data_IF_072700576510
#
_entry.id   IF_072700576510
#
_cell.length_a   1.000
_cell.length_b   1.000
_cell.length_c   1.000
_cell.angle_alpha   90.00
_cell.angle_beta   90.00
_cell.angle_gamma   90.00
#
_symmetry.space_group_name_H-M   'P 1'
#
loop_
_entity.id
_entity.type
_entity.pdbx_description
1 polymer ?
#
# COMPACT_ATOMS: atom_id res chain seq x y z
N UNK A 1 28.89 71.41 -9.19
CA UNK A 1 27.79 70.99 -8.20
C UNK A 1 27.40 70.14 -8.35
N UNK A 2 27.52 69.14 -7.22
CA UNK A 2 27.88 67.43 -6.79
C UNK A 2 25.60 67.52 -6.85
N UNK A 3 25.26 66.34 -7.54
CA UNK A 3 23.97 65.94 -7.01
C UNK A 3 24.22 64.26 -7.14
N UNK A 4 24.59 63.89 -6.20
CA UNK A 4 24.92 62.64 -5.69
C UNK A 4 23.70 61.69 -5.53
N UNK A 5 23.85 60.55 -6.26
CA UNK A 5 23.06 59.39 -5.27
C UNK A 5 22.19 59.21 -5.20
N UNK A 6 20.96 58.26 -6.22
CA UNK A 6 19.36 57.94 -5.98
C UNK A 6 19.58 56.53 -6.70
N UNK A 7 20.89 56.06 -6.22
CA UNK A 7 20.51 54.14 -6.43
C UNK A 7 19.70 53.95 -5.59
N UNK A 8 18.76 53.16 -6.66
CA UNK A 8 17.83 52.25 -5.64
C UNK A 8 18.35 51.25 -5.00
N UNK A 9 18.72 51.16 -4.12
CA UNK A 9 18.71 50.13 -3.71
C UNK A 9 17.29 49.59 -3.27
N UNK A 10 17.04 48.31 -4.52
CA UNK A 10 16.14 47.28 -4.14
C UNK A 10 16.36 46.66 -2.93
N UNK A 11 15.43 46.28 -2.18
CA UNK A 11 15.69 46.07 -1.03
C UNK A 11 16.09 44.42 -1.82
N UNK A 12 17.47 44.31 -1.32
CA UNK A 12 18.44 42.14 -1.35
C UNK A 12 17.01 41.71 -0.56
N UNK A 13 16.08 41.11 -1.55
CA UNK A 13 15.02 39.90 -0.38
C UNK A 13 16.11 38.51 -0.48
N UNK A 14 16.73 38.84 0.94
CA UNK A 14 17.68 38.11 1.67
C UNK A 14 17.05 36.92 1.57
N UNK A 15 17.61 36.05 0.64
CA UNK A 15 16.60 34.91 -0.23
C UNK A 15 15.94 33.91 1.66
N UNK A 16 14.98 33.78 1.63
CA UNK A 16 14.58 32.86 2.78
C UNK A 16 15.23 31.36 2.61
N UNK A 17 16.06 31.17 3.79
CA UNK A 17 16.87 30.39 3.83
C UNK A 17 16.23 28.91 2.89
N UNK A 18 16.35 28.16 1.98
CA UNK A 18 15.36 27.48 1.40
C UNK A 18 15.37 25.87 1.76
N UNK A 19 16.58 25.65 2.91
CA UNK A 19 16.77 24.72 3.90
C UNK A 19 15.39 24.40 5.24
N UNK A 20 14.58 25.54 5.57
CA UNK A 20 14.00 24.75 6.45
C UNK A 20 12.26 24.01 6.07
N UNK A 21 12.31 24.75 4.89
CA UNK A 21 10.89 23.92 4.46
C UNK A 21 11.32 22.15 3.61
N UNK A 22 12.56 22.20 3.36
CA UNK A 22 12.92 20.70 2.93
C UNK A 22 12.96 20.11 4.13
N UNK A 23 13.85 20.52 5.34
CA UNK A 23 14.01 19.82 6.27
C UNK A 23 12.62 19.18 6.76
N UNK A 24 11.91 19.77 6.78
CA UNK A 24 10.01 19.75 7.12
C UNK A 24 9.78 18.66 6.48
N UNK A 25 9.65 18.91 5.32
CA UNK A 25 9.03 17.89 4.44
C UNK A 25 9.78 16.77 4.77
N UNK A 26 11.13 16.39 4.21
CA UNK A 26 12.12 15.01 4.78
C UNK A 26 11.69 14.62 6.40
N UNK A 27 10.85 14.99 7.42
CA UNK A 27 11.29 14.60 8.25
C UNK A 27 9.36 14.02 8.38
N UNK A 28 7.92 14.75 7.90
CA UNK A 28 7.14 14.21 7.63
C UNK A 28 7.67 13.08 7.09
N UNK A 29 7.59 12.96 5.79
CA UNK A 29 8.25 12.21 4.71
C UNK A 29 8.71 10.80 5.21
N UNK A 30 9.41 10.65 6.40
CA UNK A 30 10.19 9.89 6.97
C UNK A 30 9.55 9.08 8.57
N UNK A 31 8.41 10.40 8.78
CA UNK A 31 7.58 9.59 9.63
C UNK A 31 6.57 8.42 8.89
N UNK A 32 5.71 9.59 7.56
CA UNK A 32 4.66 8.94 7.17
C UNK A 32 5.02 7.45 6.75
N UNK A 33 6.43 7.22 5.76
CA UNK A 33 7.23 6.26 5.65
C UNK A 33 7.65 4.89 6.91
N UNK A 34 8.14 5.46 8.15
CA UNK A 34 8.38 4.78 8.92
C UNK A 34 7.14 4.14 9.83
N UNK A 35 5.90 5.17 9.73
CA UNK A 35 4.08 4.52 10.26
C UNK A 35 4.07 3.16 9.29
N UNK A 36 3.95 3.44 8.16
CA UNK A 36 3.44 2.68 6.69
C UNK A 36 4.09 1.65 6.99
N UNK A 37 5.34 1.39 7.44
CA UNK A 37 6.40 0.26 7.26
C UNK A 37 6.08 -0.01 8.65
N UNK A 38 5.70 0.39 10.05
CA UNK A 38 4.78 -0.07 10.94
C UNK A 38 3.38 -1.02 10.65
N UNK A 39 2.69 -0.33 10.22
CA UNK A 39 1.61 -0.99 9.60
C UNK A 39 1.53 -2.20 8.49
N UNK A 40 2.91 -2.20 7.80
CA UNK A 40 3.17 -3.44 7.43
C UNK A 40 3.62 -4.75 7.74
N UNK A 41 4.10 -4.43 8.93
CA UNK A 41 4.39 -5.55 9.97
C UNK A 41 3.36 -5.72 10.39
N UNK A 42 2.50 -5.13 11.10
CA UNK A 42 1.19 -5.26 11.72
C UNK A 42 0.40 -6.26 10.63
N UNK A 43 0.11 -6.05 9.55
CA UNK A 43 -0.39 -6.79 8.48
C UNK A 43 0.07 -7.99 8.08
N UNK A 44 1.71 -7.92 8.31
CA UNK A 44 2.06 -9.51 7.89
C UNK A 44 1.71 -9.87 9.28
N UNK A 45 1.67 -9.71 10.41
CA UNK A 45 1.05 -10.65 11.85
C UNK A 45 -0.21 -10.77 11.19
N UNK A 46 -1.30 -10.49 10.78
CA UNK A 46 -2.22 -10.67 10.31
C UNK A 46 -2.81 -11.60 9.44
N UNK A 47 -1.96 -12.27 8.62
CA UNK A 47 -1.49 -12.88 7.49
C UNK A 47 -0.50 -13.84 7.96
N UNK A 48 0.22 -14.30 9.00
CA UNK A 48 0.68 -15.49 9.20
C UNK A 48 0.30 -16.93 8.75
N UNK A 49 -1.63 -16.40 9.08
CA UNK A 49 -1.98 -17.59 8.60
C UNK A 49 -2.94 -17.96 7.46
N UNK A 50 -2.48 -17.02 6.53
CA UNK A 50 -2.65 -16.73 4.84
C UNK A 50 -1.46 -17.46 4.06
N UNK A 51 -0.12 -17.61 4.35
CA UNK A 51 0.49 -18.02 3.78
C UNK A 51 2.09 -17.25 3.44
N UNK A 52 3.14 -17.95 3.36
CA UNK A 52 4.58 -17.31 3.51
C UNK A 52 4.86 -16.08 2.11
N UNK A 53 4.28 -16.35 1.44
CA UNK A 53 4.34 -15.16 0.22
C UNK A 53 3.78 -13.71 0.87
N UNK A 54 2.38 -13.72 1.11
CA UNK A 54 2.22 -12.57 1.78
C UNK A 54 2.49 -12.15 3.01
N UNK A 55 3.01 -12.92 3.95
CA UNK A 55 4.01 -12.66 5.01
C UNK A 55 5.09 -11.34 4.59
N UNK A 56 5.92 -12.66 3.32
CA UNK A 56 7.16 -11.98 3.01
C UNK A 56 7.31 -10.73 2.16
N UNK A 57 6.13 -10.42 1.67
CA UNK A 57 6.27 -9.41 0.54
C UNK A 57 5.38 -8.23 1.55
N UNK A 58 4.66 -8.60 2.79
CA UNK A 58 4.34 -7.23 3.96
C UNK A 58 5.81 -6.74 4.55
N UNK A 59 6.72 -8.08 4.90
CA UNK A 59 7.72 -7.63 5.83
C UNK A 59 9.11 -7.18 4.66
N UNK A 60 9.20 -7.47 3.78
CA UNK A 60 9.83 -6.82 2.39
C UNK A 60 9.32 -5.37 2.76
N UNK A 61 8.10 -4.69 2.14
CA UNK A 61 8.00 -3.82 2.45
C UNK A 61 8.01 -2.82 2.87
N UNK A 62 7.72 -3.77 4.46
CA UNK A 62 7.96 -2.68 6.03
C UNK A 62 9.58 -2.38 6.10
N UNK A 63 10.29 -3.31 5.72
CA UNK A 63 12.14 -3.19 5.44
C UNK A 63 12.26 -2.25 4.30
N UNK A 64 12.04 -2.08 3.54
CA UNK A 64 12.03 -0.91 2.10
C UNK A 64 11.52 0.56 2.97
N UNK A 65 10.43 0.39 3.67
CA UNK A 65 9.49 1.82 3.82
C UNK A 65 10.56 2.11 5.36
N UNK A 66 10.95 1.57 6.05
CA UNK A 66 11.53 1.93 7.46
C UNK A 66 13.49 2.00 7.21
N UNK A 67 14.04 1.56 6.03
CA UNK A 67 15.29 1.91 5.38
C UNK A 67 14.82 3.15 4.64
N UNK A 68 13.79 3.61 3.80
CA UNK A 68 13.68 4.99 3.75
C UNK A 68 13.80 5.79 4.46
N UNK A 69 12.35 5.86 5.48
CA UNK A 69 12.33 6.81 6.26
C UNK A 69 13.92 6.95 7.18
N UNK A 70 14.56 5.60 7.64
CA UNK A 70 15.86 6.32 7.94
C UNK A 70 16.94 6.80 7.33
N UNK A 71 16.99 6.68 6.02
CA UNK A 71 17.55 7.75 4.83
C UNK A 71 17.24 9.21 5.03
N UNK A 72 15.80 8.96 4.85
CA UNK A 72 15.19 10.32 4.73
C UNK A 72 15.56 11.36 6.40
N UNK A 73 14.98 10.54 7.53
CA UNK A 73 15.87 11.35 8.61
C UNK A 73 17.10 11.51 8.77
N UNK A 74 18.42 11.04 8.04
CA UNK A 74 19.86 10.99 8.41
C UNK A 74 19.99 12.41 7.44
N UNK A 75 19.38 12.09 6.36
CA UNK A 75 19.54 13.16 5.38
C UNK A 75 19.04 14.70 5.75
N UNK A 76 17.43 15.07 6.34
CA UNK A 76 17.12 15.75 7.35
C UNK A 76 17.99 16.55 8.24
N UNK A 77 19.09 16.01 9.08
CA UNK A 77 20.09 15.96 9.57
C UNK A 77 21.42 16.36 8.92
N UNK A 78 21.98 15.95 7.98
CA UNK A 78 23.12 16.27 6.89
C UNK A 78 23.18 17.48 6.03
N UNK A 79 21.86 17.76 5.90
CA UNK A 79 21.41 19.42 5.31
C UNK A 79 21.78 18.47 4.07
N UNK A 80 22.20 17.28 3.52
CA UNK A 80 22.51 16.93 2.03
C UNK A 80 20.99 17.11 1.05
N UNK A 81 21.18 17.69 -0.09
CA UNK A 81 20.03 17.00 -0.75
C UNK A 81 20.01 15.72 -1.37
N UNK A 82 18.71 15.46 -0.91
CA UNK A 82 18.21 14.00 -1.23
C UNK A 82 17.90 13.67 -2.78
N UNK A 83 18.48 12.66 -2.79
CA UNK A 83 18.77 12.10 -4.32
C UNK A 83 17.28 12.33 -4.43
N UNK A 84 16.84 12.80 -6.23
CA UNK A 84 15.83 12.74 -6.67
C UNK A 84 15.30 11.24 -6.98
N UNK A 85 16.22 10.79 -7.94
CA UNK A 85 15.64 9.26 -8.00
C UNK A 85 15.45 8.31 -7.13
N UNK A 86 16.03 8.31 -5.86
CA UNK A 86 15.41 7.66 -4.57
C UNK A 86 13.87 8.02 -4.40
N UNK A 87 13.26 9.17 -4.26
CA UNK A 87 12.63 9.60 -4.25
C UNK A 87 11.44 9.47 -4.87
N UNK A 88 11.69 9.38 -6.35
CA UNK A 88 11.05 9.71 -7.47
C UNK A 88 10.59 7.39 -7.83
N UNK A 89 11.71 6.92 -7.15
CA UNK A 89 11.52 5.15 -6.92
C UNK A 89 10.94 5.00 -5.92
N UNK A 90 10.70 5.59 -4.75
CA UNK A 90 10.11 5.59 -3.63
C UNK A 90 8.66 5.78 -3.80
N UNK A 91 8.26 7.06 -4.68
CA UNK A 91 6.90 7.67 -5.03
C UNK A 91 6.21 6.73 -6.03
N UNK A 92 6.72 5.81 -7.01
CA UNK A 92 6.37 5.35 -8.21
C UNK A 92 5.99 4.00 -7.63
N UNK A 93 6.79 3.35 -5.92
CA UNK A 93 6.66 2.15 -5.63
C UNK A 93 5.56 1.94 -4.57
N UNK A 94 5.09 3.21 -3.66
CA UNK A 94 4.02 3.51 -3.07
C UNK A 94 3.13 3.86 -4.13
N UNK A 95 3.28 4.40 -4.63
CA UNK A 95 1.70 4.41 -5.84
C UNK A 95 1.74 3.01 -6.30
N UNK A 96 2.33 2.45 -6.63
CA UNK A 96 2.13 1.22 -7.10
C UNK A 96 1.49 0.34 -6.28
N UNK A 97 2.05 0.09 -4.58
CA UNK A 97 1.41 -0.70 -3.67
C UNK A 97 0.35 -0.08 -3.55
N UNK A 98 -0.44 0.92 -3.74
CA UNK A 98 -2.00 1.11 -3.59
C UNK A 98 -2.72 1.04 -5.14
N UNK A 99 -1.86 0.81 -5.74
CA UNK A 99 -2.47 0.32 -7.28
C UNK A 99 -3.06 -1.32 -7.24
N UNK A 100 -1.60 -1.89 -6.68
CA UNK A 100 -1.92 -2.96 -6.17
C UNK A 100 -3.28 -3.76 -5.09
N UNK A 101 -3.05 -2.85 -3.99
CA UNK A 101 -4.10 -3.02 -3.14
C UNK A 101 -5.67 -3.05 -3.69
N UNK A 102 -5.76 -2.13 -4.96
CA UNK A 102 -7.12 -1.23 -5.21
C UNK A 102 -7.47 -2.43 -6.25
N UNK A 103 -6.57 -3.58 -7.25
CA UNK A 103 -6.31 -4.84 -8.03
C UNK A 103 -7.23 -5.36 -7.29
N UNK A 104 -6.26 -5.74 -6.11
CA UNK A 104 -6.40 -7.05 -5.23
C UNK A 104 -7.68 -7.03 -4.50
N UNK A 105 -8.14 -6.01 -4.25
CA UNK A 105 -9.70 -5.70 -3.52
C UNK A 105 -10.56 -5.69 -4.80
N UNK A 106 -11.17 -5.11 -6.13
CA UNK A 106 -11.27 -4.95 -6.98
C UNK A 106 -11.87 -6.22 -7.65
N UNK A 107 -11.11 -6.95 -7.58
CA UNK A 107 -10.86 -8.19 -9.34
C UNK A 107 -11.22 -9.39 -8.42
N UNK A 108 -11.20 -9.60 -7.40
CA UNK A 108 -11.34 -11.06 -6.40
C UNK A 108 -9.81 -11.74 -7.02
N UNK A 109 -8.92 -11.29 -7.15
CA UNK A 109 -7.87 -12.01 -7.53
C UNK A 109 -7.01 -12.49 -6.27
N UNK A 110 -7.20 -12.17 -4.99
CA UNK A 110 -7.08 -12.65 -4.04
C UNK A 110 -7.88 -14.15 -3.78
N UNK A 111 -8.87 -14.20 -4.20
CA UNK A 111 -9.37 -15.64 -4.49
C UNK A 111 -9.00 -16.86 -5.19
N UNK A 112 -8.27 -16.59 -6.14
CA UNK A 112 -7.73 -17.18 -7.41
C UNK A 112 -5.87 -17.72 -6.32
N UNK A 113 -5.80 -16.97 -5.50
CA UNK A 113 -4.96 -16.95 -4.51
C UNK A 113 -4.33 -17.88 -3.17
N UNK A 114 -5.74 -17.55 -2.91
CA UNK A 114 -6.30 -18.38 -1.38
C UNK A 114 -6.91 -19.94 -1.53
N UNK A 115 -6.16 -20.26 -2.48
CA UNK A 115 -6.29 -22.15 -2.26
C UNK A 115 -5.19 -22.57 -1.17
N UNK A 116 -5.20 -22.30 0.02
CA UNK A 116 -4.65 -22.41 1.07
C UNK A 116 -3.84 -23.96 0.99
N UNK A 117 -2.50 -23.64 1.07
CA UNK A 117 -2.00 -25.02 1.31
C UNK A 117 -2.22 -26.18 2.41
N UNK A 118 -3.08 -27.02 1.79
CA UNK A 118 -3.18 -28.31 2.53
C UNK A 118 -1.72 -29.44 2.75
N UNK A 119 -0.70 -29.09 2.59
CA UNK A 119 0.51 -29.20 2.38
C UNK A 119 1.69 -28.87 3.30
N UNK A 120 1.67 -28.06 4.76
CA UNK A 120 2.44 -28.40 5.51
C UNK A 120 2.94 -29.50 6.21
N UNK A 121 3.70 -30.12 5.67
CA UNK A 121 4.02 -32.22 5.85
C UNK A 121 4.70 -32.05 7.14
N UNK A 122 3.77 -31.57 8.38
CA UNK A 122 4.88 -31.75 9.68
C UNK A 122 4.45 -33.61 9.70
N UNK A 123 5.27 -34.45 10.52
CA UNK A 123 4.67 -35.45 10.45
C UNK A 123 3.83 -35.64 12.37
N UNK A 124 2.57 -36.22 11.95
CA UNK A 124 2.02 -36.53 13.28
C UNK A 124 0.88 -37.77 12.67
N UNK A 125 0.94 -38.12 13.90
CA UNK A 125 0.50 -39.52 13.22
C UNK A 125 -1.04 -39.95 13.25
N UNK A 126 -1.12 -41.03 12.37
CA UNK A 126 -2.35 -41.63 11.60
C UNK A 126 -2.58 -42.70 13.15
N UNK A 127 -4.58 -41.54 13.45
CA UNK A 127 -5.34 -42.37 13.68
C UNK A 127 -6.96 -41.68 13.93
N UNK A 128 -7.57 -41.99 13.48
CA UNK A 128 -9.30 -42.14 13.91
C UNK A 128 -10.08 -40.97 13.73
N UNK A 129 -9.31 -39.75 12.44
CA UNK A 129 -10.21 -38.44 12.40
C UNK A 129 -11.01 -38.99 10.84
N UNK A 130 -10.10 -39.75 10.06
CA UNK A 130 -10.56 -40.01 8.20
C UNK A 130 -11.85 -40.33 8.06
N UNK A 131 -12.87 -40.74 9.32
CA UNK A 131 -14.26 -41.32 9.15
C UNK A 131 -15.34 -40.02 9.26
N UNK A 132 -14.86 -39.04 9.66
CA UNK A 132 -15.73 -37.67 9.64
C UNK A 132 -15.29 -36.18 8.47
N UNK A 133 -14.17 -36.81 7.62
CA UNK A 133 -14.17 -35.93 6.60
C UNK A 133 -15.03 -35.93 5.56
N UNK A 134 -15.59 -36.99 4.92
CA UNK A 134 -16.55 -37.22 3.77
C UNK A 134 -17.59 -37.56 4.32
N UNK A 135 -19.29 -36.77 3.54
CA UNK A 135 -19.79 -37.40 3.77
C UNK A 135 -20.21 -38.75 3.11
N UNK A 136 -20.92 -39.83 3.78
CA UNK A 136 -20.62 -40.59 3.00
C UNK A 136 -21.26 -41.41 2.07
N UNK A 137 -22.58 -40.33 1.22
CA UNK A 137 -23.78 -40.25 1.03
C UNK A 137 -23.45 -39.46 -0.81
N UNK A 138 -22.50 -37.91 -0.42
CA UNK A 138 -22.02 -37.43 -1.37
C UNK A 138 -21.02 -37.14 -1.57
N UNK A 139 -20.07 -37.66 -1.09
CA UNK A 139 -18.79 -37.89 -0.87
C UNK A 139 -17.69 -36.67 -1.17
N UNK A 140 -18.52 -35.44 -0.31
CA UNK A 140 -18.09 -33.87 -0.12
C UNK A 140 -17.18 -34.23 1.08
N UNK A 141 -15.92 -33.65 0.79
CA UNK A 141 -15.23 -33.19 1.91
C UNK A 141 -15.50 -31.87 2.43
N UNK A 142 -16.12 -32.39 4.21
CA UNK A 142 -16.48 -31.14 4.70
C UNK A 142 -15.55 -30.21 5.05
N UNK A 143 -14.11 -30.07 4.75
CA UNK A 143 -13.37 -28.85 5.14
C UNK A 143 -13.37 -27.85 3.88
N UNK A 144 -13.39 -28.61 2.92
CA UNK A 144 -13.32 -27.96 1.41
C UNK A 144 -14.57 -26.83 1.50
N UNK A 145 -15.75 -26.85 2.09
CA UNK A 145 -16.81 -26.28 2.02
C UNK A 145 -17.80 -26.14 0.91
N UNK A 146 -18.94 -26.47 0.74
CA UNK A 146 -19.85 -26.81 -0.75
C UNK A 146 -20.18 -25.45 -1.47
N UNK A 147 -19.51 -25.19 -2.63
CA UNK A 147 -19.58 -24.07 -3.27
C UNK A 147 -21.05 -24.34 -4.03
N UNK A 148 -22.12 -22.76 -3.70
CA UNK A 148 -22.98 -22.94 -4.66
C UNK A 148 -22.93 -21.27 -5.53
N UNK A 149 -22.98 -21.81 -6.85
CA UNK A 149 -22.87 -20.62 -7.69
C UNK A 149 -24.30 -19.91 -7.44
N UNK A 150 -24.30 -18.85 -7.67
CA UNK A 150 -25.61 -18.37 -7.62
C UNK A 150 -25.99 -17.56 -8.65
N UNK A 151 -25.59 -17.17 -9.84
CA UNK A 151 -26.28 -17.15 -11.05
C UNK A 151 -25.97 -17.99 -12.22
N UNK A 152 -27.43 -18.55 -12.50
CA UNK A 152 -27.58 -19.33 -13.78
C UNK A 152 -28.66 -19.91 -13.25
N UNK A 153 -29.50 -20.53 -14.30
CA UNK A 153 -30.93 -20.96 -14.33
C UNK A 153 -30.93 -22.03 -13.34
N UNK A 154 -29.94 -22.52 -13.21
CA UNK A 154 -30.09 -24.12 -11.97
C UNK A 154 -29.09 -23.75 -10.39
N UNK A 155 -29.57 -22.18 -9.97
CA UNK A 155 -29.17 -21.56 -8.42
C UNK A 155 -29.67 -22.41 -7.60
N UNK A 156 -29.43 -23.20 -7.04
CA UNK A 156 -29.84 -23.74 -5.75
C UNK A 156 -29.70 -22.60 -4.75
N UNK A 157 -31.43 -22.67 -3.68
CA UNK A 157 -31.41 -21.77 -3.14
C UNK A 157 -30.63 -21.89 -1.65
N UNK A 158 -29.31 -22.24 -1.51
CA UNK A 158 -28.75 -21.81 -0.32
C UNK A 158 -28.29 -20.23 0.21
N UNK A 159 -28.46 -19.96 1.39
CA UNK A 159 -27.85 -18.50 1.22
C UNK A 159 -26.66 -18.17 1.36
N UNK A 160 -25.99 -17.39 0.74
CA UNK A 160 -24.46 -16.74 0.51
C UNK A 160 -23.88 -16.88 1.88
N UNK A 161 -22.87 -17.99 1.27
CA UNK A 161 -21.77 -18.15 2.16
C UNK A 161 -21.07 -16.55 2.51
N UNK A 162 -20.98 -16.26 3.49
CA UNK A 162 -20.35 -14.51 3.60
C UNK A 162 -18.75 -15.36 3.39
N UNK A 163 -18.00 -15.30 2.57
CA UNK A 163 -16.67 -14.95 2.68
C UNK A 163 -16.42 -14.16 3.83
N UNK A 164 -15.26 -15.10 4.42
CA UNK A 164 -14.94 -14.27 6.17
C UNK A 164 -14.65 -12.97 6.02
N UNK A 165 -15.09 -11.96 6.13
CA UNK A 165 -14.38 -10.13 6.15
C UNK A 165 -12.89 -10.48 6.87
N UNK A 166 -12.19 -10.09 5.48
CA UNK A 166 -11.07 -10.51 5.30
C UNK A 166 -10.36 -9.41 6.61
N UNK A 167 -9.86 -9.90 7.71
CA UNK A 167 -9.06 -9.26 8.68
C UNK A 167 -10.19 -7.73 9.25
N UNK A 168 -9.29 -7.23 10.34
CA UNK A 168 -9.97 -5.76 10.40
C UNK A 168 -9.98 -4.68 9.53
N UNK A 169 -10.88 -4.28 8.43
CA UNK A 169 -11.05 -3.46 7.72
C UNK A 169 -10.25 -2.33 8.37
N UNK A 170 -10.36 -2.08 9.25
CA UNK A 170 -9.86 -0.73 9.88
C UNK A 170 -8.16 -0.93 9.66
N UNK A 171 -7.19 -1.45 9.54
CA UNK A 171 -6.35 -1.70 9.39
C UNK A 171 -5.44 -1.38 7.95
N UNK A 172 -6.34 -2.09 7.10
CA UNK A 172 -6.41 -2.23 5.53
C UNK A 172 -6.59 -0.18 5.24
N UNK A 173 -7.84 0.23 5.63
CA UNK A 173 -7.93 1.78 5.50
C UNK A 173 -6.99 2.38 6.39
N UNK A 174 -6.48 2.62 7.23
CA UNK A 174 -5.43 3.15 8.25
C UNK A 174 -4.10 3.07 7.21
N UNK A 175 -3.49 1.83 6.74
CA UNK A 175 -2.16 1.58 6.07
C UNK A 175 -2.76 2.37 4.37
N UNK A 176 -3.62 2.44 4.19
CA UNK A 176 -3.88 3.24 2.28
C UNK A 176 -4.13 4.75 3.00
N UNK A 177 -4.48 4.96 3.85
CA UNK A 177 -4.33 6.65 4.80
C UNK A 177 -3.21 7.03 4.99
N UNK A 178 -2.34 6.55 5.11
CA UNK A 178 -0.92 6.63 5.63
C UNK A 178 -0.11 6.84 4.25
N UNK A 179 -0.56 5.82 3.27
CA UNK A 179 0.41 5.71 2.19
C UNK A 179 -0.13 6.39 1.07
N UNK A 180 -1.12 7.35 1.64
CA UNK A 180 -1.35 9.02 0.46
C UNK A 180 -0.59 9.99 1.45
N UNK A 181 -0.80 9.84 2.54
CA UNK A 181 0.32 11.14 3.06
C UNK A 181 1.98 10.54 3.01
N UNK A 182 1.95 10.04 2.61
CA UNK A 182 3.25 9.36 1.78
C UNK A 182 3.84 9.63 0.84
N UNK A 183 2.62 9.16 -0.37
CA UNK A 183 2.85 9.69 -1.49
C UNK A 183 3.01 11.45 -1.65
N UNK A 184 1.74 12.33 -0.53
CA UNK A 184 1.75 13.36 -0.66
C UNK A 184 2.86 14.33 -0.77
N UNK A 185 3.96 13.73 0.74
CA UNK A 185 5.30 13.79 1.20
C UNK A 185 6.15 13.83 0.07
N UNK A 186 6.40 12.93 -0.56
CA UNK A 186 7.39 12.46 -1.52
C UNK A 186 7.12 13.21 -2.90
N UNK A 187 5.93 13.83 -3.02
CA UNK A 187 5.50 14.58 -4.31
C UNK A 187 5.90 15.95 -4.35
N UNK A 188 5.90 16.15 -2.76
CA UNK A 188 6.41 17.22 -2.19
C UNK A 188 8.27 17.42 -2.34
N UNK A 189 8.73 16.29 -1.91
CA UNK A 189 10.28 16.81 -2.52
C UNK A 189 10.69 16.68 -3.75
N UNK A 190 9.54 16.26 -4.13
CA UNK A 190 10.43 16.32 -6.19
C UNK A 190 10.53 18.04 -6.46
N UNK A 191 11.30 18.09 -7.21
CA UNK A 191 11.92 18.99 -7.84
C UNK A 191 10.66 20.14 -8.97
N UNK A 192 10.57 20.79 -9.06
CA UNK A 192 9.50 21.68 -9.28
C UNK A 192 9.09 20.82 -11.02
N UNK A 193 9.86 20.79 -11.80
CA UNK A 193 9.98 20.31 -12.91
C UNK A 193 9.02 18.60 -13.26
N UNK A 194 9.28 17.80 -11.69
CA UNK A 194 9.11 16.57 -11.76
C UNK A 194 7.55 16.17 -11.17
N UNK A 195 7.73 17.67 -9.75
CA UNK A 195 6.59 17.60 -9.01
C UNK A 195 5.03 17.73 -9.64
N UNK A 196 5.46 18.07 -11.12
CA UNK A 196 4.59 19.27 -11.89
C UNK A 196 3.65 17.61 -12.66
N UNK A 197 4.55 16.79 -13.03
CA UNK A 197 4.36 16.14 -14.29
C UNK A 197 3.91 14.63 -12.48
N UNK A 198 4.51 14.54 -11.74
CA UNK A 198 4.06 13.73 -10.95
C UNK A 198 3.01 13.60 -10.79
N UNK A 199 2.24 15.16 -9.92
CA UNK A 199 1.08 15.40 -9.17
C UNK A 199 -0.29 15.30 -10.50
N UNK A 200 0.21 15.45 -12.02
CA UNK A 200 -0.42 15.39 -13.26
C UNK A 200 -1.15 13.98 -13.29
N UNK A 201 -0.33 13.33 -13.58
CA UNK A 201 -0.15 11.85 -13.44
C UNK A 201 -1.03 11.08 -12.16
N UNK A 202 -0.78 11.54 -11.15
CA UNK A 202 -1.69 10.95 -9.71
C UNK A 202 -3.33 11.53 -9.79
N UNK A 203 -3.18 12.76 -10.30
CA UNK A 203 -4.55 13.31 -10.48
C UNK A 203 -5.16 12.42 -12.14
N UNK A 204 -4.13 12.21 -13.07
CA UNK A 204 -5.09 11.26 -13.78
C UNK A 204 -4.92 9.94 -13.91
N UNK A 205 -4.18 9.29 -12.51
CA UNK A 205 -4.48 7.66 -12.32
C UNK A 205 -5.70 7.95 -11.23
N UNK A 206 -5.95 8.90 -10.40
CA UNK A 206 -7.06 9.00 -10.00
C UNK A 206 -8.37 9.53 -10.47
N UNK A 207 -8.28 10.08 -11.86
CA UNK A 207 -10.13 10.25 -12.60
C UNK A 207 -9.93 8.96 -13.07
N UNK A 208 -9.10 8.11 -13.91
CA UNK A 208 -8.93 6.82 -14.54
C UNK A 208 -9.86 5.96 -13.48
N UNK A 209 -9.37 6.02 -11.88
CA UNK A 209 -9.77 5.00 -10.99
C UNK A 209 -11.13 5.68 -10.63
N UNK A 210 -11.73 6.23 -10.69
CA UNK A 210 -12.77 7.16 -10.68
C UNK A 210 -13.62 6.73 -11.87
N UNK A 211 -13.63 6.93 -13.08
CA UNK A 211 -14.13 6.34 -13.92
C UNK A 211 -14.21 4.85 -14.23
N UNK A 212 -13.19 3.86 -13.82
CA UNK A 212 -13.40 2.48 -13.45
C UNK A 212 -14.54 2.00 -13.10
N UNK A 213 -14.76 2.87 -11.55
CA UNK A 213 -15.51 2.75 -10.07
C UNK A 213 -16.82 2.66 -10.95
N UNK A 214 -16.62 4.11 -11.79
CA UNK A 214 -18.11 4.45 -11.90
C UNK A 214 -18.15 3.91 -13.32
N UNK A 215 -18.03 3.36 -13.46
CA UNK A 215 -18.53 2.19 -14.97
C UNK A 215 -18.63 0.44 -14.17
N UNK A 216 -18.31 0.76 -13.12
CA UNK A 216 -18.40 -0.91 -12.34
C UNK A 216 -17.74 -1.92 -12.71
N UNK A 217 -16.74 -1.77 -13.21
CA UNK A 217 -14.98 -2.37 -13.27
C UNK A 217 -14.18 -2.52 -11.80
N UNK A 218 -14.16 -1.25 -11.30
CA UNK A 218 -13.29 -1.61 -9.89
C UNK A 218 -14.47 -1.94 -8.58
N UNK A 219 -16.06 -2.26 -8.68
CA UNK A 219 -16.99 -1.83 -8.25
C UNK A 219 -18.20 -3.19 -8.31
#
# INVERSE_FOLDING_TARGET
MSAALAAREAPVVTGQAPGRQLTWWLRITALGAGAAGALHVAAAVDHLGGGELAVGFFLLTALAQVGFAGWLLVTSFTAAAPDRRLVALALLGTVGLLGLYVVAHATSLLDAFSVADHAATGHAHENTERMLQFDPVTGVDFFEGMPTATDGPVAMAGDPVAARPHGPQALGTVTVAVELLTVLGLAALLPASWRRVAVNALFGLGALAWGLWFTGVLG
#
